data_IF_900758931183
#
_entry.id   IF_900758931183
#
_cell.length_a   1.000
_cell.length_b   1.000
_cell.length_c   1.000
_cell.angle_alpha   90.00
_cell.angle_beta   90.00
_cell.angle_gamma   90.00
#
_symmetry.space_group_name_H-M   'P 1'
#
loop_
_entity.id
_entity.type
_entity.pdbx_description
1 polymer ?
#
# COMPACT_ATOMS: atom_id res chain seq x y z
N UNK A 1 37.57 -29.44 1.61
CA UNK A 1 36.64 -27.80 2.12
C UNK A 1 35.74 -27.83 1.00
N UNK A 2 34.39 -28.17 1.55
CA UNK A 2 33.34 -27.58 0.77
C UNK A 2 33.84 -25.95 -0.03
N UNK A 3 34.06 -25.93 -0.88
CA UNK A 3 33.83 -24.19 -1.90
C UNK A 3 32.36 -23.69 -1.98
N UNK A 4 32.49 -22.54 -0.93
CA UNK A 4 31.53 -21.21 -0.94
C UNK A 4 30.81 -21.23 -2.35
N UNK A 5 29.42 -21.73 -2.45
CA UNK A 5 29.10 -21.19 -3.89
C UNK A 5 28.01 -20.16 -3.84
N UNK A 6 28.15 -19.41 -4.94
CA UNK A 6 26.88 -18.29 -4.76
C UNK A 6 25.55 -18.54 -4.35
N UNK A 7 25.10 -20.00 -4.96
CA UNK A 7 23.59 -20.39 -5.03
C UNK A 7 23.60 -20.98 -3.45
N UNK A 8 24.84 -21.35 -2.95
CA UNK A 8 24.59 -21.67 -1.41
C UNK A 8 24.64 -20.30 -0.49
N UNK A 9 24.95 -19.12 -0.82
CA UNK A 9 24.84 -17.89 -0.28
C UNK A 9 23.60 -17.31 -0.52
N UNK A 10 22.97 -17.58 -1.59
CA UNK A 10 21.71 -17.17 -1.86
C UNK A 10 20.26 -18.25 -1.38
N UNK A 11 20.73 -18.93 -0.79
CA UNK A 11 19.65 -20.54 -0.36
C UNK A 11 19.62 -20.14 1.12
N UNK A 12 20.77 -19.90 1.76
CA UNK A 12 21.29 -19.30 2.82
C UNK A 12 20.20 -17.83 3.73
N UNK A 13 20.15 -17.25 2.45
CA UNK A 13 19.64 -16.04 2.34
C UNK A 13 17.87 -16.05 2.52
N UNK A 14 17.23 -17.01 1.68
CA UNK A 14 16.17 -17.28 1.66
C UNK A 14 15.05 -17.37 3.15
N UNK A 15 15.38 -17.13 3.99
CA UNK A 15 14.47 -17.23 5.21
C UNK A 15 14.73 -15.74 5.74
N UNK A 16 15.74 -14.52 5.14
CA UNK A 16 15.64 -13.59 6.01
C UNK A 16 14.25 -12.44 5.42
N UNK A 17 13.52 -12.36 6.15
CA UNK A 17 12.63 -11.78 5.56
C UNK A 17 12.66 -10.11 6.06
N UNK A 18 12.30 -9.18 5.12
CA UNK A 18 12.10 -7.49 5.45
C UNK A 18 11.12 -7.18 6.21
N UNK A 19 11.37 -6.70 7.52
CA UNK A 19 10.72 -6.36 8.31
C UNK A 19 9.45 -5.61 7.91
N UNK A 20 9.56 -4.91 6.85
CA UNK A 20 8.44 -3.94 6.69
C UNK A 20 7.31 -4.77 5.90
N UNK A 21 7.77 -5.88 4.89
CA UNK A 21 7.30 -6.27 3.33
C UNK A 21 6.93 -7.78 4.00
N UNK A 22 7.29 -8.49 5.11
CA UNK A 22 7.32 -9.89 5.59
C UNK A 22 7.74 -10.55 4.49
N UNK A 23 8.60 -10.60 4.05
CA UNK A 23 8.84 -11.41 2.46
C UNK A 23 10.81 -11.36 2.28
N UNK A 24 10.61 -12.79 1.74
CA UNK A 24 12.45 -13.00 1.90
C UNK A 24 12.97 -11.46 0.75
N UNK A 25 13.95 -11.49 1.26
CA UNK A 25 15.07 -10.01 0.59
C UNK A 25 15.54 -10.65 -0.45
N UNK A 26 15.52 -12.03 -1.12
CA UNK A 26 15.81 -12.73 -2.11
C UNK A 26 15.12 -12.71 -3.16
N UNK A 27 13.13 -13.29 -2.91
CA UNK A 27 12.57 -13.35 -3.71
C UNK A 27 11.84 -11.65 -3.95
N UNK A 28 12.30 -11.14 -3.04
CA UNK A 28 12.17 -9.70 -3.07
C UNK A 28 13.30 -8.87 -4.46
N UNK A 29 14.28 -9.42 -4.58
CA UNK A 29 14.97 -8.98 -5.40
C UNK A 29 16.18 -7.95 -4.94
N UNK A 30 16.05 -8.22 -3.18
CA UNK A 30 16.46 -6.64 -2.86
C UNK A 30 18.24 -7.51 -2.88
N UNK A 31 18.91 -8.83 -2.76
CA UNK A 31 20.25 -9.03 -2.81
C UNK A 31 20.77 -8.79 -4.23
N UNK A 32 21.71 -8.49 -4.78
CA UNK A 32 22.74 -8.00 -5.44
C UNK A 32 24.23 -8.10 -5.40
N UNK A 33 24.94 -8.46 -6.39
CA UNK A 33 26.50 -8.20 -6.49
C UNK A 33 26.99 -8.79 -5.48
N UNK A 34 26.34 -10.16 -5.50
CA UNK A 34 26.97 -11.44 -4.46
C UNK A 34 28.78 -11.66 -5.30
N UNK A 35 29.25 -11.83 -3.87
CA UNK A 35 30.40 -12.00 -4.56
C UNK A 35 31.38 -13.07 -3.72
N UNK A 36 31.92 -14.05 -3.55
CA UNK A 36 32.28 -14.99 -3.00
C UNK A 36 34.20 -15.03 -3.26
N UNK A 37 35.03 -14.78 -2.14
CA UNK A 37 36.50 -14.66 -2.24
C UNK A 37 36.87 -15.54 -0.91
N UNK A 38 36.88 -16.91 -1.03
CA UNK A 38 37.40 -17.92 -0.28
C UNK A 38 36.40 -17.85 0.66
N UNK A 39 36.81 -17.12 1.88
CA UNK A 39 36.07 -17.50 2.99
C UNK A 39 35.13 -15.92 3.56
N UNK A 40 35.55 -15.16 2.33
CA UNK A 40 34.76 -13.98 2.87
C UNK A 40 33.50 -13.65 1.68
N UNK A 41 32.34 -13.07 2.55
CA UNK A 41 31.46 -13.05 1.51
C UNK A 41 30.78 -11.36 1.27
N UNK A 42 30.69 -11.13 -0.05
CA UNK A 42 30.01 -9.56 -0.10
C UNK A 42 29.19 -9.27 -1.25
N UNK A 43 27.95 -8.50 -0.46
CA UNK A 43 26.93 -8.21 -1.08
C UNK A 43 26.13 -7.29 -1.38
N UNK A 44 25.75 -6.75 -1.94
CA UNK A 44 24.85 -5.37 -1.75
C UNK A 44 22.79 -5.68 -1.52
N UNK A 45 22.54 -4.83 -0.56
CA UNK A 45 21.32 -5.06 0.10
C UNK A 45 20.72 -3.63 -0.67
N UNK A 46 19.42 -3.63 -1.81
CA UNK A 46 18.50 -2.69 -2.32
C UNK A 46 17.68 -2.50 -1.14
N UNK A 47 17.38 -1.05 -0.41
CA UNK A 47 16.02 -0.85 0.07
C UNK A 47 15.68 -0.26 -0.59
N UNK A 48 14.43 -0.13 -0.29
CA UNK A 48 13.27 0.38 -1.22
C UNK A 48 13.26 2.43 -1.23
N UNK A 49 13.64 2.51 0.30
CA UNK A 49 14.03 4.37 0.35
C UNK A 49 15.11 4.50 1.12
N UNK A 50 15.77 5.71 0.90
CA UNK A 50 16.90 5.93 1.54
C UNK A 50 16.83 6.54 3.07
N UNK A 51 17.77 5.61 3.81
CA UNK A 51 17.31 6.18 5.22
C UNK A 51 16.21 5.53 5.95
N UNK A 52 16.14 4.34 5.67
CA UNK A 52 15.29 2.92 6.54
C UNK A 52 15.63 2.60 7.66
N UNK A 53 15.14 2.93 8.94
CA UNK A 53 16.15 2.31 10.62
C UNK A 53 15.94 1.49 10.48
N UNK A 54 15.35 0.53 9.90
CA UNK A 54 15.54 -0.91 10.05
C UNK A 54 16.64 -1.59 8.77
N UNK A 55 17.66 -1.23 8.80
CA UNK A 55 19.17 -1.44 8.08
C UNK A 55 19.67 -2.17 8.81
N UNK A 56 19.72 -1.83 10.43
CA UNK A 56 20.83 -2.46 10.99
C UNK A 56 20.59 -3.77 11.47
N UNK A 57 18.15 -3.89 11.49
CA UNK A 57 17.96 -5.06 11.81
C UNK A 57 18.06 -6.38 10.50
N UNK A 58 17.86 -5.92 9.11
CA UNK A 58 18.10 -6.23 7.85
C UNK A 58 19.84 -7.55 8.15
N UNK A 59 21.19 -5.96 8.52
CA UNK A 59 22.23 -6.06 8.60
C UNK A 59 22.95 -7.71 9.77
N UNK A 60 21.83 -7.49 10.60
CA UNK A 60 22.10 -8.21 11.69
C UNK A 60 21.33 -10.06 11.11
N UNK A 61 20.32 -10.04 10.60
CA UNK A 61 19.47 -11.09 10.08
C UNK A 61 20.48 -11.67 8.71
N UNK A 62 20.86 -10.57 7.96
CA UNK A 62 21.77 -11.39 6.86
C UNK A 62 23.31 -11.76 7.29
N UNK A 63 23.80 -11.36 8.51
CA UNK A 63 25.15 -11.77 9.18
C UNK A 63 24.71 -12.60 9.65
N UNK A 64 23.68 -13.21 10.46
CA UNK A 64 23.82 -14.29 11.10
C UNK A 64 22.96 -15.64 10.28
N UNK A 65 22.48 -15.26 9.07
CA UNK A 65 22.23 -16.44 8.09
C UNK A 65 23.48 -17.25 7.59
N UNK A 66 24.25 -15.92 7.30
CA UNK A 66 25.25 -16.30 6.23
C UNK A 66 26.48 -16.86 7.06
N UNK A 67 26.75 -16.25 8.24
CA UNK A 67 27.62 -16.91 9.29
C UNK A 67 27.61 -18.77 10.19
N UNK A 68 26.44 -18.92 9.32
CA UNK A 68 25.96 -20.21 9.62
C UNK A 68 26.54 -21.46 8.28
N UNK A 69 26.73 -20.68 7.92
CA UNK A 69 27.34 -21.05 6.32
C UNK A 69 28.71 -22.23 6.92
N UNK A 70 29.02 -23.37 6.70
CA UNK A 70 29.98 -23.70 6.60
C UNK A 70 31.34 -23.53 5.98
N UNK A 71 32.43 -22.41 6.42
CA UNK A 71 33.57 -22.17 5.70
C UNK A 71 33.41 -20.26 5.91
N UNK A 72 32.31 -19.68 6.30
CA UNK A 72 32.28 -18.27 5.85
C UNK A 72 32.67 -17.52 7.21
N UNK A 73 34.08 -16.52 6.87
CA UNK A 73 34.74 -16.34 8.07
C UNK A 73 34.10 -14.82 8.29
N UNK A 74 33.93 -13.73 6.90
CA UNK A 74 33.68 -12.70 7.31
C UNK A 74 32.59 -12.51 6.54
N UNK A 75 31.73 -11.37 6.23
CA UNK A 75 30.70 -11.08 5.79
C UNK A 75 30.77 -9.33 5.25
N UNK A 76 30.92 -8.84 4.02
CA UNK A 76 30.94 -7.68 3.91
C UNK A 76 29.46 -6.85 3.39
N UNK A 77 28.59 -6.41 4.38
CA UNK A 77 27.77 -5.90 3.21
C UNK A 77 27.00 -4.49 3.04
N UNK A 78 26.88 -3.95 1.59
CA UNK A 78 26.52 -2.96 1.26
C UNK A 78 25.18 -2.81 1.32
N UNK A 79 25.34 -1.42 1.37
CA UNK A 79 23.36 -1.17 1.06
C UNK A 79 23.09 0.05 0.06
N UNK A 80 22.28 -0.49 -1.40
CA UNK A 80 21.75 0.73 -2.01
C UNK A 80 20.29 0.79 -1.50
N UNK A 81 19.74 1.99 -2.21
CA UNK A 81 18.90 2.18 -3.11
C UNK A 81 18.26 1.75 -4.27
N UNK A 82 17.14 0.73 -4.38
CA UNK A 82 16.36 0.33 -5.66
C UNK A 82 15.88 1.18 -6.60
N UNK A 83 16.36 1.36 -7.89
CA UNK A 83 15.95 2.16 -8.75
C UNK A 83 14.54 2.53 -9.08
N UNK A 84 13.72 3.36 -9.87
CA UNK A 84 12.76 3.65 -10.23
C UNK A 84 11.82 2.16 -10.92
N UNK A 85 13.00 1.60 -11.86
CA UNK A 85 12.51 0.21 -12.62
C UNK A 85 12.45 -0.80 -11.75
N UNK A 86 13.24 -1.21 -10.83
CA UNK A 86 13.18 -2.18 -9.65
C UNK A 86 12.15 -2.01 -8.77
N UNK A 87 12.10 -0.62 -8.34
CA UNK A 87 10.74 -0.19 -7.69
C UNK A 87 9.41 -0.90 -8.15
N UNK A 88 8.95 -0.36 -9.89
CA UNK A 88 8.06 -0.61 -10.61
C UNK A 88 8.43 -2.61 -10.88
N UNK A 89 9.06 -3.25 -10.92
CA UNK A 89 9.06 -4.67 -10.90
C UNK A 89 8.81 -5.04 -9.42
N UNK A 90 9.49 -4.77 -8.53
CA UNK A 90 8.63 -4.86 -7.52
C UNK A 90 7.31 -4.55 -7.05
N UNK A 91 6.93 -3.53 -7.55
CA UNK A 91 5.40 -3.19 -7.10
C UNK A 91 4.95 -4.35 -8.07
N UNK A 92 4.88 -4.46 -8.93
CA UNK A 92 4.19 -5.70 -10.06
C UNK A 92 3.93 -6.85 -9.15
N UNK A 93 5.52 -7.65 -8.39
CA UNK A 93 5.67 -8.46 -7.61
C UNK A 93 4.56 -8.84 -6.59
N UNK A 94 4.47 -7.62 -5.70
CA UNK A 94 3.72 -7.40 -4.58
C UNK A 94 2.36 -7.38 -4.79
N UNK A 95 1.84 -6.88 -6.20
CA UNK A 95 0.42 -6.51 -6.39
C UNK A 95 -0.04 -6.72 -7.54
N UNK A 96 0.51 -7.19 -8.58
CA UNK A 96 0.22 -7.64 -10.02
C UNK A 96 0.24 -6.55 -10.86
N UNK A 97 0.12 -6.63 -12.53
CA UNK A 97 0.40 -5.66 -13.49
C UNK A 97 -0.53 -4.61 -13.14
N UNK A 98 -0.23 -3.11 -13.45
CA UNK A 98 -0.76 -2.05 -13.76
C UNK A 98 -2.00 -1.81 -14.53
N UNK A 99 -1.96 -2.96 -15.84
CA UNK A 99 -2.85 -2.87 -17.05
C UNK A 99 -4.33 -3.20 -16.83
N UNK A 100 -4.58 -3.99 -15.07
CA UNK A 100 -5.71 -4.69 -14.92
C UNK A 100 -6.93 -3.64 -14.03
N UNK A 101 -6.00 -2.21 -13.90
CA UNK A 101 -6.84 -0.91 -13.40
C UNK A 101 -7.83 0.24 -14.28
N UNK A 102 -8.94 -0.37 -15.00
CA UNK A 102 -9.76 0.94 -15.38
C UNK A 102 -9.86 2.15 -14.48
N UNK A 103 -8.97 2.53 -14.60
CA UNK A 103 -9.11 4.55 -13.50
C UNK A 103 -7.44 4.86 -13.81
N UNK A 104 -7.75 5.94 -14.39
CA UNK A 104 -6.37 6.65 -14.68
C UNK A 104 -5.20 7.24 -14.27
N UNK A 105 -5.18 6.43 -12.66
CA UNK A 105 -4.31 6.50 -11.75
C UNK A 105 -3.88 5.32 -11.05
N UNK A 106 -2.78 4.74 -10.79
CA UNK A 106 -2.68 3.17 -9.95
C UNK A 106 -3.29 3.97 -8.79
N UNK A 107 -3.50 2.91 -8.23
CA UNK A 107 -4.11 3.61 -6.64
C UNK A 107 -2.96 2.79 -5.53
N UNK A 108 -2.96 3.76 -4.75
CA UNK A 108 -1.58 3.66 -3.82
C UNK A 108 -1.78 3.36 -2.66
N UNK A 109 -1.25 2.53 -1.88
CA UNK A 109 -1.36 1.68 -0.13
C UNK A 109 -2.06 0.92 -0.22
N UNK A 110 -3.23 1.10 0.95
CA UNK A 110 -3.56 -0.35 1.08
C UNK A 110 -5.22 -0.67 0.18
N UNK A 111 -4.89 -0.31 -0.64
CA UNK A 111 -5.60 -0.79 -1.85
C UNK A 111 -5.13 -1.71 -2.91
N UNK A 112 -4.00 -1.55 -3.06
CA UNK A 112 -2.77 -1.91 -4.35
C UNK A 112 -3.20 -3.40 -4.15
N UNK A 113 -3.54 -3.70 -6.10
CA UNK A 113 -3.62 -5.02 -5.55
C UNK A 113 -4.89 -5.82 -5.93
N UNK A 114 -6.55 -4.69 -4.69
CA UNK A 114 -7.34 -5.36 -4.54
C UNK A 114 -8.00 -4.83 -5.97
N UNK A 115 -9.12 -5.62 -6.79
CA UNK A 115 -9.77 -5.25 -7.84
C UNK A 115 -11.16 -4.14 -7.22
N UNK A 116 -10.44 -2.95 -7.74
CA UNK A 116 -11.60 -1.72 -7.56
C UNK A 116 -13.10 -1.87 -8.44
N UNK A 117 -13.68 -2.26 -7.84
CA UNK A 117 -15.38 -2.88 -8.30
C UNK A 117 -15.41 -1.14 -9.55
N UNK A 118 -15.78 0.00 -8.22
CA UNK A 118 -16.27 1.32 -9.47
C UNK A 118 -15.06 1.52 -10.56
N UNK A 119 -13.84 1.00 -10.51
CA UNK A 119 -12.55 1.14 -11.53
C UNK A 119 -13.28 -0.17 -12.57
N UNK A 120 -14.24 -0.69 -12.77
CA UNK A 120 -14.42 -2.06 -13.56
C UNK A 120 -15.01 -1.25 -15.07
N UNK A 121 -15.00 -2.13 -16.02
CA UNK A 121 -15.60 -1.57 -17.62
C UNK A 121 -16.96 -1.66 -16.95
N UNK A 122 -18.28 -0.68 -17.10
CA UNK A 122 -19.59 -0.69 -17.25
C UNK A 122 -19.72 -0.67 -15.55
N UNK A 123 -18.79 -0.21 -14.82
CA UNK A 123 -19.25 0.18 -13.22
C UNK A 123 -20.36 1.48 -13.57
N UNK A 124 -21.49 1.85 -13.41
CA UNK A 124 -22.28 2.74 -13.74
C UNK A 124 -22.11 3.89 -12.14
N UNK A 125 -20.97 3.68 -11.45
CA UNK A 125 -20.62 4.09 -9.91
C UNK A 125 -19.55 4.95 -10.14
N UNK A 126 -19.52 6.44 -10.48
CA UNK A 126 -18.54 7.29 -10.23
C UNK A 126 -18.07 7.59 -9.26
N UNK A 127 -16.95 7.30 -8.28
CA UNK A 127 -16.25 8.12 -7.22
C UNK A 127 -15.64 9.42 -7.24
N UNK A 128 -16.02 10.26 -6.53
CA UNK A 128 -15.29 11.65 -6.71
C UNK A 128 -14.95 12.00 -4.98
N UNK A 129 -13.66 12.13 -4.96
CA UNK A 129 -12.38 12.43 -3.56
C UNK A 129 -12.39 13.91 -3.66
N UNK A 130 -13.05 14.33 -2.59
CA UNK A 130 -12.82 15.50 -2.14
C UNK A 130 -11.80 15.83 -0.77
N UNK A 131 -10.84 15.61 -1.00
CA UNK A 131 -9.54 16.00 -0.01
C UNK A 131 -8.78 17.05 -0.01
N UNK A 132 -8.11 17.66 1.35
CA UNK A 132 -6.92 18.81 1.55
C UNK A 132 -6.55 18.30 3.08
N UNK A 133 -5.05 18.54 3.06
CA UNK A 133 -4.38 18.54 4.51
C UNK A 133 -4.60 19.93 5.44
N UNK A 134 -5.88 21.12 4.93
CA UNK A 134 -5.82 21.86 6.00
C UNK A 134 -6.94 21.84 6.57
N UNK A 135 -7.56 21.74 7.69
CA UNK A 135 -9.04 22.38 8.10
C UNK A 135 -9.46 23.81 7.32
N UNK A 136 -10.62 23.94 7.62
CA UNK A 136 -11.61 25.03 7.38
C UNK A 136 -11.41 25.26 5.32
N UNK A 137 -11.27 25.00 4.42
CA UNK A 137 -10.84 24.94 3.20
C UNK A 137 -12.11 24.79 2.30
N UNK A 138 -13.12 24.32 2.82
CA UNK A 138 -14.84 24.46 2.30
C UNK A 138 -14.59 22.88 1.89
N UNK A 139 -14.01 22.14 2.38
CA UNK A 139 -14.07 20.65 2.08
C UNK A 139 -15.89 20.09 1.89
N UNK A 140 -16.16 19.90 2.71
CA UNK A 140 -17.50 19.85 3.83
C UNK A 140 -18.33 20.62 2.74
N UNK A 141 -18.11 21.81 2.42
CA UNK A 141 -19.19 22.83 1.67
C UNK A 141 -19.21 22.18 0.23
N UNK A 142 -17.89 21.98 -0.08
CA UNK A 142 -17.79 21.81 -1.54
C UNK A 142 -18.81 20.69 -1.68
N UNK A 143 -18.02 19.53 -1.18
CA UNK A 143 -18.69 18.25 -0.79
C UNK A 143 -20.50 17.39 -0.91
N UNK A 144 -20.85 18.64 0.25
CA UNK A 144 -22.48 18.61 0.37
C UNK A 144 -23.53 18.97 -0.79
N UNK A 145 -22.76 20.50 -1.55
CA UNK A 145 -23.01 21.32 -2.25
C UNK A 145 -23.43 20.58 -3.52
N UNK A 146 -21.94 19.96 -4.02
CA UNK A 146 -22.07 19.42 -5.25
C UNK A 146 -23.03 18.10 -5.05
N UNK A 147 -23.08 17.35 -4.18
CA UNK A 147 -24.24 16.38 -3.69
C UNK A 147 -25.60 16.74 -4.03
N UNK A 148 -25.72 17.56 -3.18
CA UNK A 148 -27.05 18.40 -3.44
C UNK A 148 -27.64 18.92 -5.41
N UNK A 149 -26.43 19.31 -5.03
CA UNK A 149 -26.57 19.79 -7.18
C UNK A 149 -26.73 18.64 -8.11
N UNK A 150 -26.14 17.65 -7.61
CA UNK A 150 -26.42 15.92 -8.63
C UNK A 150 -27.57 15.47 -8.13
N UNK A 151 -28.22 15.57 -6.76
CA UNK A 151 -29.40 14.49 -6.30
C UNK A 151 -30.68 15.90 -6.63
N UNK A 152 -30.53 17.03 -7.14
CA UNK A 152 -31.62 17.89 -7.74
C UNK A 152 -31.74 17.67 -9.38
N UNK A 153 -30.48 16.83 -9.89
CA UNK A 153 -30.37 16.47 -11.29
C UNK A 153 -30.83 15.15 -11.09
N UNK A 154 -31.43 14.33 -10.38
CA UNK A 154 -31.80 13.39 -10.42
C UNK A 154 -30.88 11.91 -9.89
N UNK A 155 -29.72 12.27 -9.86
CA UNK A 155 -28.43 11.47 -9.73
C UNK A 155 -28.53 10.73 -8.28
N UNK A 156 -28.41 9.50 -8.47
CA UNK A 156 -28.41 8.65 -6.84
C UNK A 156 -27.03 9.00 -6.14
N UNK A 157 -26.52 9.63 -5.16
CA UNK A 157 -25.76 10.40 -4.47
C UNK A 157 -26.02 9.98 -3.07
N UNK A 158 -24.76 9.19 -2.77
CA UNK A 158 -24.32 8.52 -1.24
C UNK A 158 -22.96 9.63 -1.04
N UNK A 159 -23.09 10.29 0.09
CA UNK A 159 -21.90 11.21 0.74
C UNK A 159 -21.19 10.03 1.79
N UNK A 160 -20.02 9.34 1.57
CA UNK A 160 -19.12 8.84 2.51
C UNK A 160 -18.13 10.18 3.35
N UNK A 161 -18.28 10.40 4.69
CA UNK A 161 -17.40 11.00 5.64
C UNK A 161 -16.57 10.24 6.43
N UNK A 162 -14.92 10.82 5.84
CA UNK A 162 -14.08 10.74 6.51
C UNK A 162 -13.34 11.11 7.50
N UNK A 163 -14.12 12.03 8.15
CA UNK A 163 -13.52 13.26 8.39
C UNK A 163 -14.05 13.68 10.22
N UNK A 164 -13.07 12.74 11.15
CA UNK A 164 -13.45 12.23 12.18
C UNK A 164 -14.02 13.94 13.00
N UNK A 165 -13.85 15.16 12.37
CA UNK A 165 -14.69 16.18 13.09
C UNK A 165 -16.11 16.24 12.64
N UNK A 166 -16.82 15.23 11.79
CA UNK A 166 -17.91 14.70 11.40
C UNK A 166 -19.05 15.94 11.28
N UNK A 167 -18.72 17.24 10.37
CA UNK A 167 -18.84 18.52 10.66
C UNK A 167 -20.05 17.89 9.16
N UNK A 168 -20.12 17.20 8.32
CA UNK A 168 -20.78 16.67 7.44
C UNK A 168 -22.04 16.31 7.96
N UNK A 169 -21.98 15.20 9.05
CA UNK A 169 -23.08 14.18 9.67
C UNK A 169 -23.69 15.40 10.52
N UNK A 170 -23.56 16.31 11.31
CA UNK A 170 -23.85 17.00 12.42
C UNK A 170 -24.84 18.22 11.05
N UNK A 171 -24.64 18.36 9.70
CA UNK A 171 -25.30 18.87 9.10
C UNK A 171 -26.52 17.79 8.64
N UNK A 172 -25.94 16.77 8.25
CA UNK A 172 -27.52 15.73 7.97
C UNK A 172 -28.41 15.65 8.88
N UNK A 173 -27.88 15.51 10.43
CA UNK A 173 -28.52 15.41 11.29
C UNK A 173 -29.33 16.50 11.53
N UNK A 174 -29.04 17.31 11.36
CA UNK A 174 -29.61 19.24 11.73
C UNK A 174 -30.74 19.10 10.69
N UNK A 175 -30.86 18.79 9.48
CA UNK A 175 -31.63 18.55 8.11
C UNK A 175 -32.62 17.21 8.68
N UNK A 176 -32.52 17.01 9.47
CA UNK A 176 -33.51 15.63 9.65
C UNK A 176 -32.86 14.09 8.93
N UNK A 177 -31.94 14.22 8.13
CA UNK A 177 -31.50 13.33 7.30
C UNK A 177 -32.35 13.27 5.92
N UNK A 178 -33.13 14.25 5.21
CA UNK A 178 -33.73 14.49 4.73
C UNK A 178 -33.49 14.38 3.09
N UNK A 179 -32.12 15.06 3.09
CA UNK A 179 -31.83 15.40 1.83
C UNK A 179 -30.83 14.00 0.96
N UNK A 180 -29.75 13.89 1.59
CA UNK A 180 -29.00 12.97 1.15
C UNK A 180 -28.55 11.82 2.15
N UNK A 181 -28.55 10.33 1.66
CA UNK A 181 -27.45 9.52 2.23
C UNK A 181 -26.30 9.68 3.14
N UNK A 182 -25.74 10.00 4.30
CA UNK A 182 -24.58 10.09 4.76
C UNK A 182 -24.27 8.98 5.67
N UNK A 183 -23.14 8.35 5.17
CA UNK A 183 -22.09 7.45 6.02
C UNK A 183 -20.95 7.55 6.58
N UNK A 184 -20.47 7.94 7.98
CA UNK A 184 -19.31 7.82 8.05
C UNK A 184 -18.70 6.67 8.52
N UNK A 185 -17.02 6.80 8.03
CA UNK A 185 -16.47 6.04 7.96
C UNK A 185 -15.83 5.64 9.16
N UNK A 186 -15.62 6.46 10.27
CA UNK A 186 -15.04 6.17 11.83
C UNK A 186 -16.51 5.51 12.91
N UNK A 187 -17.47 5.08 12.53
CA UNK A 187 -18.25 5.09 13.96
C UNK A 187 -18.38 3.60 13.45
N UNK A 188 -19.05 3.05 14.41
CA UNK A 188 -19.33 1.11 15.14
C UNK A 188 -20.42 1.40 14.32
N UNK A 189 -20.98 2.23 14.59
CA UNK A 189 -22.61 1.73 13.13
C UNK A 189 -22.47 1.36 11.88
N UNK A 190 -21.03 1.94 11.23
CA UNK A 190 -20.75 1.64 9.98
C UNK A 190 -21.54 1.01 9.09
N UNK A 191 -21.75 -0.55 9.71
CA UNK A 191 -22.21 -1.75 8.83
C UNK A 191 -23.43 -1.47 9.31
N UNK A 192 -24.40 -1.35 10.10
CA UNK A 192 -25.73 -0.94 9.80
C UNK A 192 -26.65 0.52 9.35
N UNK A 193 -25.55 1.32 8.83
CA UNK A 193 -25.61 2.10 8.43
C UNK A 193 -25.74 2.11 6.91
N UNK A 194 -24.60 0.76 6.46
CA UNK A 194 -24.46 0.70 5.35
C UNK A 194 -25.74 -0.65 4.87
N UNK A 195 -26.14 -1.22 5.61
CA UNK A 195 -27.65 -2.12 5.46
C UNK A 195 -28.69 -1.08 5.18
N UNK A 196 -28.98 -0.03 5.82
CA UNK A 196 -29.59 1.47 5.68
C UNK A 196 -29.95 1.46 4.54
N UNK A 197 -28.75 1.66 3.87
CA UNK A 197 -28.94 2.63 2.16
C UNK A 197 -28.74 1.62 1.18
N UNK A 198 -28.28 0.32 1.55
CA UNK A 198 -28.10 -0.83 0.65
C UNK A 198 -29.26 -0.70 -0.80
N UNK A 199 -30.56 -0.53 -0.34
CA UNK A 199 -31.55 -1.14 -1.14
C UNK A 199 -31.71 0.40 -2.75
N UNK A 200 -30.76 1.25 -2.39
CA UNK A 200 -31.21 2.66 -3.38
C UNK A 200 -29.76 2.29 -4.42
N UNK A 201 -28.38 1.25 -3.95
CA UNK A 201 -27.46 1.71 -4.74
C UNK A 201 -27.29 0.28 -6.03
N UNK A 202 -26.83 -0.09 -7.09
CA UNK A 202 -26.72 -1.03 -7.40
C UNK A 202 -25.31 -1.33 -7.15
#
# INVERSE_FOLDING_TARGET
MSEISTSSVIDALRPVHDPELHRSIVDLGMVRDVVVDGDVVSLTVALTIAGCPLRNEIQQRVNTALRALAGVRDVRLNFGVMTDDERAALREKLHGSPAATAGSTPAQGHAQGRAIPFAQPGSKTRPLLISSGKGGVGKTTISTNLAVSLHLDNQKILLVDSDPQGSLRDWNEANEGKLIPVVGLDRETLAKDIEGVKNGYD
#
